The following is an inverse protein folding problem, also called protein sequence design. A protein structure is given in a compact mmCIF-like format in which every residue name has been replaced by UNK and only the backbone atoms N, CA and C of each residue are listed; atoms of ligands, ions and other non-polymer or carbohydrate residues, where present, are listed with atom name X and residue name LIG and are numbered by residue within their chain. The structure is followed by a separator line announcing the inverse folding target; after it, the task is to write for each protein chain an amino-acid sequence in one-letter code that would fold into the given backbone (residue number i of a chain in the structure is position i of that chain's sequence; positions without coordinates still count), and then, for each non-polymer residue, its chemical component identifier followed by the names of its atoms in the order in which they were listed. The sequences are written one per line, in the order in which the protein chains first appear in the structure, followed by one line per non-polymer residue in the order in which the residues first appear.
data_IF_835257008428
#
_entry.id   IF_835257008428
#
_cell.length_a   1.000
_cell.length_b   1.000
_cell.length_c   1.000
_cell.angle_alpha   90.00
_cell.angle_beta   90.00
_cell.angle_gamma   90.00
#
_symmetry.space_group_name_H-M   'P 1'
#
loop_
_entity.id
_entity.type
_entity.pdbx_description
1 polymer ?
#
# COMPACT_ATOMS: atom_id res chain seq x y z
N UNK A 1 14.25 -8.68 5.57
CA UNK A 1 13.63 -7.38 4.44
C UNK A 1 14.68 -6.35 4.32
N UNK A 2 15.04 -6.26 2.71
CA UNK A 2 15.75 -4.75 2.77
C UNK A 2 14.92 -4.01 2.01
N UNK A 3 15.29 -2.80 1.92
CA UNK A 3 14.04 -1.34 1.11
C UNK A 3 14.25 -1.85 -0.35
N UNK A 4 15.05 -2.66 -1.52
CA UNK A 4 15.54 -3.19 -2.38
C UNK A 4 14.60 -4.09 -2.30
N UNK A 5 14.41 -5.06 -1.25
CA UNK A 5 13.13 -6.03 -1.79
C UNK A 5 11.49 -5.80 -1.51
N UNK A 6 11.61 -4.70 -0.18
CA UNK A 6 10.26 -3.49 0.40
C UNK A 6 9.76 -3.36 -1.41
N UNK A 7 10.58 -2.56 -1.99
CA UNK A 7 10.19 -1.94 -3.32
C UNK A 7 10.09 -2.68 -4.46
N UNK A 8 10.61 -4.19 -4.93
CA UNK A 8 10.54 -4.90 -6.04
C UNK A 8 9.12 -5.32 -5.33
N UNK A 9 8.52 -5.84 -4.43
CA UNK A 9 7.47 -6.75 -3.72
C UNK A 9 6.07 -5.96 -3.65
N UNK A 10 6.88 -4.61 -3.64
CA UNK A 10 5.27 -3.27 -4.24
C UNK A 10 5.26 -3.18 -5.26
N UNK A 11 6.43 -3.20 -6.33
CA UNK A 11 6.08 -3.02 -7.42
C UNK A 11 5.17 -4.21 -8.23
N UNK A 12 5.58 -5.84 -7.59
CA UNK A 12 5.18 -6.87 -7.71
C UNK A 12 3.90 -6.74 -7.93
N UNK A 13 3.50 -7.05 -6.44
CA UNK A 13 1.86 -6.33 -5.86
C UNK A 13 1.07 -5.65 -6.47
N UNK A 14 1.65 -4.58 -7.09
CA UNK A 14 1.08 -3.28 -7.58
C UNK A 14 0.26 -3.96 -8.69
N UNK A 15 1.25 -4.92 -9.41
CA UNK A 15 0.85 -5.65 -10.98
C UNK A 15 -0.01 -6.51 -11.03
N UNK A 16 0.58 -7.90 -9.65
CA UNK A 16 -0.04 -8.73 -10.22
C UNK A 16 -1.35 -8.88 -9.82
N UNK A 17 -1.50 -8.26 -8.07
CA UNK A 17 -2.71 -7.94 -6.98
C UNK A 17 -3.90 -7.23 -7.42
N UNK A 18 -3.11 -5.99 -7.95
CA UNK A 18 -3.94 -4.88 -7.79
C UNK A 18 -4.15 -4.11 -9.60
N UNK A 19 -3.98 -4.64 -10.05
CA UNK A 19 -3.58 -4.68 -12.17
C UNK A 19 -2.86 -3.22 -12.18
N UNK A 20 -1.66 -2.74 -11.65
CA UNK A 20 -0.82 -1.53 -11.88
C UNK A 20 -1.19 -0.35 -11.36
N UNK A 21 -2.26 -0.24 -10.98
CA UNK A 21 -2.84 0.96 -10.34
C UNK A 21 -2.03 1.65 -9.03
N UNK A 22 -1.40 1.02 -8.16
CA UNK A 22 -0.68 1.90 -7.20
C UNK A 22 0.69 1.86 -7.64
N UNK A 23 0.59 3.29 -7.58
CA UNK A 23 1.89 4.07 -7.80
C UNK A 23 2.76 3.59 -6.52
N UNK A 24 4.17 3.52 -7.29
CA UNK A 24 5.35 2.94 -6.88
C UNK A 24 6.07 4.18 -5.79
N UNK A 25 6.01 4.14 -4.41
CA UNK A 25 6.30 5.03 -3.04
C UNK A 25 8.07 5.92 -3.74
N UNK A 26 7.82 7.04 -3.58
CA UNK A 26 9.03 7.97 -3.92
C UNK A 26 10.09 7.18 -2.54
N UNK A 27 9.60 7.28 -1.40
CA UNK A 27 10.23 6.30 -0.36
C UNK A 27 9.89 5.56 0.41
N UNK A 28 10.91 4.40 0.31
CA UNK A 28 10.23 3.30 1.37
C UNK A 28 11.19 2.53 2.17
N UNK A 29 11.39 2.66 3.41
CA UNK A 29 12.24 2.59 4.81
C UNK A 29 11.52 1.46 5.92
N UNK A 30 12.25 1.64 6.58
CA UNK A 30 12.30 1.27 7.99
C UNK A 30 12.10 2.16 9.72
N UNK A 31 11.05 2.40 10.04
CA UNK A 31 11.34 3.24 11.14
C UNK A 31 10.91 3.36 12.54
N UNK A 32 11.55 3.80 13.51
CA UNK A 32 10.82 3.26 14.89
C UNK A 32 9.69 3.58 15.27
N UNK A 33 9.65 4.84 15.00
CA UNK A 33 8.20 5.77 15.05
C UNK A 33 6.76 5.62 14.69
N UNK A 34 6.95 3.77 13.97
CA UNK A 34 5.56 3.57 13.28
C UNK A 34 5.12 2.74 14.09
N UNK A 35 3.52 2.68 14.02
CA UNK A 35 3.38 1.89 15.53
C UNK A 35 3.71 0.26 15.43
N UNK A 36 3.74 -0.67 16.19
CA UNK A 36 4.66 -1.98 15.96
C UNK A 36 4.13 -2.42 14.93
N UNK A 37 2.83 -2.80 14.71
CA UNK A 37 2.54 -4.00 13.71
C UNK A 37 2.13 -3.56 12.73
N UNK A 38 2.31 -1.85 11.92
CA UNK A 38 1.85 -1.41 10.92
C UNK A 38 2.51 -0.95 10.40
N UNK A 39 2.23 -0.35 8.75
CA UNK A 39 3.04 0.72 7.94
C UNK A 39 1.89 1.36 7.81
N UNK A 40 3.00 3.31 7.76
CA UNK A 40 2.33 4.03 7.24
C UNK A 40 2.83 4.11 6.25
N UNK A 41 1.36 5.08 5.11
CA UNK A 41 1.96 5.19 3.92
C UNK A 41 0.89 6.63 3.56
N UNK A 42 1.69 7.52 3.16
CA UNK A 42 1.45 8.24 2.46
C UNK A 42 1.40 8.99 1.49
N UNK A 43 -0.25 9.56 0.85
CA UNK A 43 -0.47 9.69 -0.53
C UNK A 43 -0.86 11.09 -0.88
N UNK A 44 -0.80 11.49 -2.00
CA UNK A 44 -0.94 12.74 -2.38
C UNK A 44 -1.77 12.75 -3.50
N UNK A 45 -2.77 13.26 -4.05
CA UNK A 45 -3.46 13.48 -5.07
C UNK A 45 -2.95 15.04 -5.73
N UNK A 46 -2.85 14.77 -7.39
CA UNK A 46 -2.03 16.02 -7.74
C UNK A 46 -2.89 16.26 -9.09
N UNK A 47 -4.14 17.61 -9.10
CA UNK A 47 -4.94 17.74 -10.11
C UNK A 47 -4.19 18.75 -11.41
N UNK A 48 -3.81 18.33 -12.48
CA UNK A 48 -3.29 19.26 -13.41
C UNK A 48 -4.31 20.55 -13.95
N UNK A 49 -4.18 21.61 -13.90
CA UNK A 49 -5.65 22.30 -13.58
C UNK A 49 -5.63 22.74 -15.42
N UNK A 50 -5.24 23.08 -15.92
CA UNK A 50 -5.13 22.60 -17.68
C UNK A 50 -5.67 21.57 -18.34
N UNK A 51 -5.23 20.17 -17.49
CA UNK A 51 -6.23 19.43 -17.95
C UNK A 51 -7.15 18.71 -17.63
N UNK A 52 -7.59 19.10 -16.32
CA UNK A 52 -8.41 18.60 -15.53
C UNK A 52 -7.80 17.19 -14.97
N UNK A 53 -6.49 16.63 -15.34
CA UNK A 53 -6.03 15.39 -15.06
C UNK A 53 -5.95 15.59 -13.78
N UNK A 54 -5.95 14.29 -12.96
CA UNK A 54 -6.01 13.95 -11.32
C UNK A 54 -5.01 12.83 -11.77
N UNK A 55 -3.88 12.73 -10.87
CA UNK A 55 -2.99 12.17 -10.91
C UNK A 55 -2.41 11.46 -9.27
N UNK A 56 -1.99 10.29 -8.85
CA UNK A 56 -1.82 10.28 -7.10
C UNK A 56 -0.46 9.59 -7.75
N UNK A 57 0.35 10.22 -6.39
CA UNK A 57 1.43 9.42 -5.97
C UNK A 57 1.27 8.83 -4.48
N UNK A 58 2.27 8.14 -3.97
CA UNK A 58 2.90 7.71 -2.65
C UNK A 58 3.93 8.52 -2.81
N UNK A 59 4.17 8.94 -1.54
CA UNK A 59 5.31 9.90 -1.10
C UNK A 59 6.12 9.04 -0.34
N UNK A 60 5.72 8.59 0.75
CA UNK A 60 6.49 7.45 1.46
C UNK A 60 5.85 6.46 2.08
N UNK A 61 6.12 5.25 2.53
CA UNK A 61 5.68 4.02 3.03
C UNK A 61 6.67 3.57 4.38
N UNK A 62 6.47 3.60 5.32
CA UNK A 62 7.46 3.40 6.74
C UNK A 62 6.71 2.46 7.06
N UNK A 63 7.46 0.93 7.24
CA UNK A 63 7.19 0.03 7.90
C UNK A 63 7.96 0.22 9.36
N UNK A 64 7.53 -0.74 10.32
CA UNK A 64 8.00 -0.85 11.70
C UNK A 64 9.00 -2.15 11.58
N UNK A 65 10.40 -1.70 11.74
CA UNK A 65 11.79 -2.87 11.56
C UNK A 65 11.28 -3.81 12.49
N UNK A 66 10.38 -4.08 13.52
CA UNK A 66 10.40 -4.79 14.25
C UNK A 66 9.64 -6.83 13.27
N UNK A 67 8.89 -5.60 11.87
CA UNK A 67 8.32 -7.06 11.15
C UNK A 67 9.65 -7.25 9.98
N UNK A 68 10.87 -6.58 10.15
CA UNK A 68 11.54 -7.07 9.02
C UNK A 68 12.05 -8.19 8.77
N UNK A 69 11.79 -9.05 9.22
CA UNK A 69 12.42 -10.71 9.67
C UNK A 69 11.07 -11.59 9.46
N UNK A 70 10.05 -11.08 9.98
CA UNK A 70 8.96 -11.97 9.52
C UNK A 70 8.44 -11.62 7.91
N UNK A 71 9.06 -11.76 7.12
CA UNK A 71 8.76 -12.46 5.63
C UNK A 71 7.19 -11.97 5.64
N UNK A 72 6.65 -13.01 5.84
CA UNK A 72 4.89 -13.20 5.83
C UNK A 72 3.99 -12.02 6.10
N UNK A 73 4.79 -11.18 7.08
CA UNK A 73 4.19 -10.17 7.78
C UNK A 73 4.16 -8.94 6.88
N UNK A 74 5.84 -8.68 6.66
CA UNK A 74 5.93 -7.67 5.74
C UNK A 74 5.01 -7.80 4.47
N UNK A 75 4.89 -9.00 3.96
CA UNK A 75 4.35 -9.17 2.75
C UNK A 75 2.26 -8.76 2.84
N UNK A 76 2.04 -8.90 3.96
CA UNK A 76 0.69 -8.79 4.46
C UNK A 76 0.45 -7.44 4.67
N UNK A 77 1.62 -6.66 5.15
CA UNK A 77 1.67 -4.65 5.48
C UNK A 77 1.49 -4.46 4.04
N UNK A 78 2.55 -5.13 3.14
CA UNK A 78 2.34 -4.29 1.70
C UNK A 78 0.92 -4.00 1.08
N UNK A 79 0.79 -5.27 1.17
CA UNK A 79 -1.00 -5.50 0.34
C UNK A 79 -1.89 -4.58 1.34
N UNK A 80 -2.03 -4.40 2.63
CA UNK A 80 -2.94 -3.66 3.40
C UNK A 80 -2.55 -2.45 3.17
N UNK A 81 -1.41 -1.87 2.68
CA UNK A 81 -1.09 -0.35 2.91
C UNK A 81 -1.73 -0.08 1.39
N UNK A 82 -1.05 -1.44 0.30
CA UNK A 82 -1.53 -0.86 -0.77
C UNK A 82 -3.51 -0.64 -1.04
N UNK A 83 -3.97 -1.55 -0.13
CA UNK A 83 -5.29 -1.31 -0.51
C UNK A 83 -5.81 0.00 -0.20
N UNK A 84 -5.40 0.69 0.81
CA UNK A 84 -5.32 2.23 1.52
C UNK A 84 -5.29 3.34 0.25
N UNK A 85 -3.87 2.64 -0.81
CA UNK A 85 -4.03 3.94 -1.71
C UNK A 85 -4.99 3.58 -2.60
N UNK A 86 -5.26 2.60 -3.04
CA UNK A 86 -6.26 1.97 -4.00
C UNK A 86 -7.68 2.45 -3.33
N UNK A 87 -7.70 2.24 -2.31
CA UNK A 87 -9.49 2.93 -2.00
C UNK A 87 -9.33 4.66 -1.79
N UNK A 88 -8.01 5.40 -1.43
CA UNK A 88 -8.16 6.73 -1.72
C UNK A 88 -7.81 7.15 -3.17
N UNK A 89 -7.78 6.80 -4.09
CA UNK A 89 -7.54 6.63 -6.01
C UNK A 89 -9.16 6.77 -6.07
N UNK A 90 -9.71 5.73 -5.27
CA UNK A 90 -10.89 5.34 -5.96
C UNK A 90 -12.09 5.73 -5.63
N UNK A 91 -11.69 6.70 -4.12
CA UNK A 91 -12.78 8.04 -3.52
C UNK A 91 -12.34 9.10 -3.50
N UNK A 92 -11.92 9.17 -3.75
CA UNK A 92 -10.76 11.02 -4.08
C UNK A 92 -10.63 11.45 -2.58
N UNK A 93 -10.63 10.52 -1.62
CA UNK A 93 -10.12 11.46 -0.29
C UNK A 93 -9.65 10.33 0.94
N UNK A 94 -8.70 10.51 1.66
CA UNK A 94 -8.56 9.77 2.56
C UNK A 94 -9.11 9.27 3.92
N UNK A 95 -9.53 7.90 3.57
CA UNK A 95 -10.40 7.08 4.35
C UNK A 95 -9.59 6.34 5.44
N UNK A 96 -9.22 6.67 6.85
CA UNK A 96 -8.52 6.26 7.78
C UNK A 96 -9.14 4.92 8.19
N UNK A 97 -9.95 4.51 7.94
CA UNK A 97 -11.03 3.30 8.39
C UNK A 97 -10.82 2.08 7.69
N UNK A 98 -10.86 1.00 8.62
CA UNK A 98 -11.29 -0.61 8.06
C UNK A 98 -12.54 -0.68 8.07
N UNK A 99 -13.35 0.30 7.30
CA UNK A 99 -15.03 0.08 7.03
C UNK A 99 -15.22 -0.66 5.59
N UNK A 100 -16.75 -0.46 5.67
CA UNK A 100 -17.17 -1.49 4.20
C UNK A 100 -16.58 -0.85 2.71
N UNK A 101 -16.29 0.54 2.61
CA UNK A 101 -14.91 0.57 1.38
C UNK A 101 -13.61 0.33 1.24
N UNK A 102 -12.96 0.27 2.77
CA UNK A 102 -11.96 -0.30 2.65
C UNK A 102 -12.08 -2.22 2.29
N UNK A 103 -12.97 -2.46 2.42
CA UNK A 103 -13.55 -4.49 2.26
C UNK A 103 -13.54 -3.87 1.27
N UNK A 104 -14.89 -3.26 0.30
CA UNK A 104 -14.98 -3.27 -0.91
C UNK A 104 -13.78 -2.60 -1.68
N UNK A 105 -13.30 -2.38 -1.55
CA UNK A 105 -11.82 -1.82 -2.54
C UNK A 105 -10.86 -2.81 -2.57
N UNK A 106 -10.73 -4.05 -2.13
CA UNK A 106 -9.70 -5.17 -2.18
C UNK A 106 -10.23 -6.10 -3.58
N UNK A 107 -9.27 -5.89 -3.83
CA UNK A 107 -9.26 -7.17 -5.20
C UNK A 107 -9.17 -8.65 -4.74
N UNK A 108 -9.92 -9.07 -5.60
CA UNK A 108 -10.01 -10.89 -5.26
C UNK A 108 -9.17 -11.25 -5.20
N UNK A 109 -8.15 -11.14 -6.48
CA UNK A 109 -6.21 -11.66 -6.14
C UNK A 109 -5.87 -10.84 -4.92
N UNK A 110 -5.72 -10.32 -4.70
CA UNK A 110 -5.05 -9.67 -3.23
C UNK A 110 -5.83 -10.38 -2.29
N UNK A 111 -6.96 -10.27 -1.61
CA UNK A 111 -7.88 -11.06 -1.08
C UNK A 111 -7.53 -12.30 -0.84
N UNK A 112 -7.15 -13.02 -1.49
CA UNK A 112 -6.54 -14.88 -2.16
C UNK A 112 -5.18 -14.65 -1.54
N UNK A 113 -4.58 -13.72 -1.96
CA UNK A 113 -2.89 -13.73 -1.58
C UNK A 113 -3.28 -13.32 -0.04
N UNK A 114 -4.02 -12.85 0.89
CA UNK A 114 -4.25 -12.22 1.98
C UNK A 114 -4.05 -13.48 2.33
N UNK A 115 -5.60 -14.55 2.30
CA UNK A 115 -5.61 -15.79 3.03
C UNK A 115 -4.54 -16.74 2.95
N UNK A 116 -3.70 -16.71 1.56
CA UNK A 116 -2.77 -17.50 1.73
C UNK A 116 -1.81 -17.14 2.80
N UNK A 117 -1.37 -15.99 2.88
CA UNK A 117 -0.70 -15.29 3.91
C UNK A 117 -0.70 -15.53 5.13
N UNK A 118 -2.29 -16.04 5.31
CA UNK A 118 -2.23 -15.85 6.81
C UNK A 118 -3.14 -17.49 7.07
N UNK A 119 -2.99 -18.67 6.21
CA UNK A 119 -3.06 -20.16 6.56
C UNK A 119 -1.40 -20.38 6.70
#
# INVERSE_FOLDING_TARGET
MTERQLRWWWGHYSKTLFGGRIPKPETIHFRDEVHPNIARTWARKTTDVKSGKISWSVKEVCFNPRIKWALRLVLLTIIHEQNHVLCHIKNGRFVGGHGARYAATLPKKAAQELLRLTL
#
